data_IF_159612714893
#
_entry.id   IF_159612714893
#
_cell.length_a   1.000
_cell.length_b   1.000
_cell.length_c   1.000
_cell.angle_alpha   90.00
_cell.angle_beta   90.00
_cell.angle_gamma   90.00
#
_symmetry.space_group_name_H-M   'P 1'
#
loop_
_entity.id
_entity.type
_entity.pdbx_description
1 polymer ?
#
# COMPACT_ATOMS: atom_id res chain seq x y z
N UNK A 1 8.52 6.17 -12.67
CA UNK A 1 9.16 6.68 -11.85
C UNK A 1 10.55 6.72 -11.91
N UNK A 2 11.11 7.60 -12.48
CA UNK A 2 12.67 7.67 -12.47
C UNK A 2 13.28 9.49 -11.75
N UNK A 3 13.00 9.61 -10.89
CA UNK A 3 13.80 11.10 -10.38
C UNK A 3 13.58 10.93 -8.94
N UNK A 4 14.16 11.27 -7.99
CA UNK A 4 14.21 11.24 -6.79
C UNK A 4 16.00 10.98 -5.94
N UNK A 5 16.08 9.57 -6.63
CA UNK A 5 17.39 8.72 -6.34
C UNK A 5 16.77 8.31 -5.08
N UNK A 6 18.03 7.98 -4.49
CA UNK A 6 18.28 7.29 -3.29
C UNK A 6 17.50 8.40 -1.68
N UNK A 7 17.86 9.48 -1.93
CA UNK A 7 18.09 10.48 -1.08
C UNK A 7 15.99 11.12 -0.59
N UNK A 8 15.46 10.50 -1.76
CA UNK A 8 13.94 11.06 -1.69
C UNK A 8 13.26 9.82 -1.00
N UNK A 9 13.59 8.67 -1.05
CA UNK A 9 13.52 7.23 -0.87
C UNK A 9 13.33 7.21 0.53
N UNK A 10 14.63 8.06 1.26
CA UNK A 10 14.97 8.06 2.65
C UNK A 10 14.04 8.72 3.40
N UNK A 11 13.75 10.16 2.88
CA UNK A 11 13.96 11.18 3.59
C UNK A 11 12.16 11.20 3.51
N UNK A 12 11.14 11.22 2.07
CA UNK A 12 9.92 10.76 2.23
C UNK A 12 9.46 9.86 2.53
N UNK A 13 10.06 8.67 2.80
CA UNK A 13 9.60 7.61 4.09
C UNK A 13 9.91 8.02 5.46
N UNK A 14 11.18 8.41 6.05
CA UNK A 14 10.61 9.21 7.80
C UNK A 14 9.63 9.90 7.71
N UNK A 15 9.42 11.16 6.66
CA UNK A 15 8.66 12.14 6.75
C UNK A 15 7.26 11.67 6.52
N UNK A 16 6.86 10.43 5.57
CA UNK A 16 5.19 10.11 5.81
C UNK A 16 5.10 8.93 7.13
N UNK A 17 6.44 8.47 7.09
CA UNK A 17 5.93 7.55 8.56
C UNK A 17 5.99 8.61 10.00
N UNK A 18 6.45 9.97 9.93
CA UNK A 18 5.86 10.66 11.19
C UNK A 18 4.69 11.07 11.35
N UNK A 19 3.94 11.36 10.12
CA UNK A 19 2.79 11.92 9.67
C UNK A 19 1.59 10.80 10.19
N UNK A 20 1.99 9.29 9.40
CA UNK A 20 1.43 8.17 9.76
C UNK A 20 1.27 7.68 10.92
N UNK A 21 2.33 8.22 12.33
CA UNK A 21 2.10 7.40 13.71
C UNK A 21 1.42 8.30 14.29
N UNK A 22 1.47 10.32 13.83
CA UNK A 22 0.28 10.99 14.64
C UNK A 22 -0.88 10.40 14.17
N UNK A 23 -1.02 10.29 13.04
CA UNK A 23 -2.85 9.75 12.56
C UNK A 23 -3.11 8.14 13.46
N UNK A 24 -2.42 7.10 13.90
CA UNK A 24 -2.48 6.49 14.28
C UNK A 24 -1.81 6.48 15.79
N UNK A 25 -1.52 7.10 16.32
CA UNK A 25 -1.79 7.58 17.63
C UNK A 25 -3.17 8.03 18.36
N UNK A 26 -3.43 9.27 17.07
CA UNK A 26 -5.09 9.90 17.38
C UNK A 26 -6.31 8.84 17.20
N UNK A 27 -5.71 7.85 16.17
CA UNK A 27 -6.85 6.49 16.40
C UNK A 27 -6.80 5.78 17.36
N UNK A 28 -5.50 5.51 18.03
CA UNK A 28 -5.27 4.70 19.50
C UNK A 28 -6.10 5.16 20.46
N UNK A 29 -5.73 6.44 20.63
CA UNK A 29 -6.48 7.44 22.02
C UNK A 29 -7.92 7.34 21.51
N UNK A 30 -8.99 7.45 19.84
CA UNK A 30 -10.33 6.78 20.28
C UNK A 30 -10.86 5.12 20.55
N UNK A 31 -9.73 4.17 20.30
CA UNK A 31 -10.34 3.00 20.36
C UNK A 31 -9.82 2.81 22.19
N UNK A 32 -8.78 3.66 22.45
CA UNK A 32 -8.70 3.21 24.32
C UNK A 32 -10.04 3.42 24.60
N UNK A 33 -10.63 4.29 24.64
CA UNK A 33 -11.70 5.64 25.01
C UNK A 33 -12.77 4.59 25.24
N UNK A 34 -13.00 4.38 23.62
CA UNK A 34 -14.38 3.58 23.21
C UNK A 34 -13.70 2.32 22.75
N UNK A 35 -13.58 1.25 23.20
CA UNK A 35 -13.77 -0.18 23.05
C UNK A 35 -15.08 -1.01 22.30
N UNK A 36 -15.50 -0.31 21.61
CA UNK A 36 -17.05 -0.92 20.86
C UNK A 36 -16.85 -0.90 19.52
N UNK A 37 -17.03 -2.44 18.92
CA UNK A 37 -17.24 -3.01 17.79
C UNK A 37 -17.80 -2.11 16.55
N UNK A 38 -18.24 -0.70 16.79
CA UNK A 38 -18.64 0.27 15.67
C UNK A 38 -18.09 0.74 14.39
N UNK A 39 -16.72 0.51 14.55
CA UNK A 39 -16.10 1.05 13.44
C UNK A 39 -15.49 2.35 13.46
N UNK A 40 -15.20 3.18 12.11
CA UNK A 40 -15.16 4.44 11.84
C UNK A 40 -16.11 5.28 12.04
N UNK A 41 -17.37 4.70 11.45
CA UNK A 41 -18.91 5.53 11.48
C UNK A 41 -19.39 5.51 13.12
N UNK A 42 -18.97 5.11 14.05
CA UNK A 42 -19.74 4.88 15.14
C UNK A 42 -18.75 5.69 15.82
N UNK A 43 -17.14 6.15 16.24
CA UNK A 43 -16.60 7.14 16.70
C UNK A 43 -16.72 8.38 15.90
N UNK A 44 -17.26 8.15 14.68
CA UNK A 44 -17.32 9.95 14.05
C UNK A 44 -18.63 10.64 14.78
N UNK A 45 -19.80 9.55 14.95
CA UNK A 45 -20.92 9.84 15.50
C UNK A 45 -20.77 10.07 17.09
N UNK A 46 -20.17 9.71 17.76
CA UNK A 46 -19.28 10.01 19.35
C UNK A 46 -19.32 11.33 19.29
N UNK A 47 -17.84 12.00 18.47
CA UNK A 47 -17.21 13.16 18.54
C UNK A 47 -18.33 13.95 18.49
N UNK A 48 -18.86 13.84 17.25
CA UNK A 48 -20.01 14.74 16.77
C UNK A 48 -21.38 15.23 17.81
N UNK A 49 -21.45 17.08 17.82
CA UNK A 49 -22.55 17.02 18.59
C UNK A 49 -23.87 16.27 17.59
N UNK A 50 -25.22 16.16 18.87
CA UNK A 50 -26.28 15.34 18.40
C UNK A 50 -27.17 15.93 17.60
N UNK A 51 -26.60 17.33 17.05
CA UNK A 51 -27.58 17.71 15.39
C UNK A 51 -27.14 17.00 14.59
N UNK A 52 -25.46 16.73 14.16
CA UNK A 52 -24.52 16.67 13.44
C UNK A 52 -23.83 15.10 13.37
N UNK A 53 -24.65 14.51 14.21
CA UNK A 53 -24.06 12.39 14.49
C UNK A 53 -24.47 12.26 12.81
N UNK A 54 -25.91 12.13 12.53
CA UNK A 54 -26.16 10.99 11.53
C UNK A 54 -25.62 11.43 10.32
N UNK A 55 -25.33 12.74 10.34
CA UNK A 55 -24.76 13.58 8.62
C UNK A 55 -23.24 12.79 8.84
N UNK A 56 -22.04 13.36 9.86
CA UNK A 56 -20.77 12.76 10.10
C UNK A 56 -20.91 11.47 10.30
N UNK A 57 -21.27 10.68 10.51
CA UNK A 57 -21.55 8.80 10.33
C UNK A 57 -21.96 8.76 8.90
N UNK A 58 -22.66 9.41 8.21
CA UNK A 58 -23.09 9.02 6.85
C UNK A 58 -21.80 8.97 5.88
N UNK A 59 -21.12 10.59 6.11
CA UNK A 59 -20.28 10.72 5.27
C UNK A 59 -18.95 9.96 5.63
N UNK A 60 -18.90 9.53 6.68
CA UNK A 60 -17.39 8.52 7.04
C UNK A 60 -18.20 7.45 6.53
N UNK A 61 -19.29 6.63 7.20
CA UNK A 61 -19.24 5.26 6.21
C UNK A 61 -19.23 5.03 4.75
N UNK A 62 -19.55 6.41 4.06
CA UNK A 62 -19.41 6.38 2.65
C UNK A 62 -18.00 6.61 1.71
N UNK A 63 -17.32 7.12 2.66
CA UNK A 63 -15.48 7.62 2.87
C UNK A 63 -14.73 6.00 2.98
N UNK A 64 -15.56 5.11 3.54
CA UNK A 64 -14.79 4.09 4.05
C UNK A 64 -15.36 3.41 3.56
N UNK A 65 -15.83 3.19 2.77
CA UNK A 65 -16.92 2.33 1.73
C UNK A 65 -15.72 2.16 0.46
N UNK A 66 -15.72 3.82 -0.45
CA UNK A 66 -15.30 3.94 -1.27
C UNK A 66 -14.07 3.73 -1.31
N UNK A 67 -13.02 3.72 -0.20
CA UNK A 67 -11.72 3.65 -0.01
C UNK A 67 -11.43 2.25 0.29
N UNK A 68 -12.23 1.65 0.74
CA UNK A 68 -11.90 0.30 0.28
C UNK A 68 -12.38 -0.46 -0.81
N UNK A 69 -13.26 -0.18 -1.75
CA UNK A 69 -13.60 -0.31 -2.97
C UNK A 69 -11.98 -0.13 -3.85
N UNK A 70 -11.52 1.40 -4.04
CA UNK A 70 -10.29 1.73 -4.26
C UNK A 70 -9.29 1.00 -4.18
N UNK A 71 -8.50 0.92 -2.73
CA UNK A 71 -7.78 0.37 -2.19
C UNK A 71 -7.66 -1.22 -3.16
N UNK A 72 -8.40 -2.12 -2.47
CA UNK A 72 -9.11 -3.61 -3.40
C UNK A 72 -8.98 -3.50 -4.89
N UNK A 73 -9.21 -2.30 -5.62
CA UNK A 73 -8.86 -2.27 -7.12
C UNK A 73 -8.02 -2.20 -7.47
N UNK A 74 -6.98 -1.19 -6.77
CA UNK A 74 -5.39 -0.74 -7.00
C UNK A 74 -4.88 -1.92 -6.60
N UNK A 75 -5.06 -2.57 -5.71
CA UNK A 75 -4.31 -3.80 -4.95
C UNK A 75 -4.40 -4.79 -6.36
N UNK A 76 -5.67 -5.32 -6.67
CA UNK A 76 -5.69 -6.56 -8.02
C UNK A 76 -5.21 -6.18 -9.22
N UNK A 77 -5.51 -4.95 -9.23
CA UNK A 77 -4.30 -4.34 -10.74
C UNK A 77 -3.21 -4.26 -10.88
N UNK A 78 -2.44 -3.88 -9.52
CA UNK A 78 -1.05 -4.28 -9.13
C UNK A 78 -1.03 -5.87 -9.56
N UNK A 79 -1.73 -6.35 -8.59
CA UNK A 79 -1.27 -8.06 -9.04
C UNK A 79 -1.39 -8.38 -10.41
N UNK A 80 -2.98 -7.75 -11.08
CA UNK A 80 -2.44 -8.35 -13.00
C UNK A 80 -1.15 -7.99 -13.08
N UNK A 81 -0.95 -6.58 -13.35
CA UNK A 81 0.36 -5.97 -13.63
C UNK A 81 1.47 -6.82 -13.36
N UNK A 82 1.53 -7.15 -12.19
CA UNK A 82 3.04 -8.35 -12.18
C UNK A 82 2.42 -9.53 -12.13
N UNK A 83 1.69 -10.30 -12.11
CA UNK A 83 1.10 -11.27 -13.06
C UNK A 83 1.22 -11.32 -14.82
N UNK A 84 1.06 -10.43 -15.76
CA UNK A 84 1.38 -10.11 -16.80
C UNK A 84 2.74 -10.20 -17.25
N UNK A 85 3.38 -9.11 -16.16
CA UNK A 85 4.78 -9.44 -16.30
C UNK A 85 6.20 -10.47 -16.10
N UNK A 86 5.34 -11.39 -14.91
CA UNK A 86 6.06 -12.64 -14.76
C UNK A 86 5.41 -13.53 -16.21
N UNK A 87 4.43 -13.57 -16.39
CA UNK A 87 4.01 -14.44 -17.97
C UNK A 87 5.08 -14.10 -19.16
N UNK A 88 5.31 -12.69 -19.15
CA UNK A 88 6.13 -12.40 -20.19
C UNK A 88 7.41 -12.48 -20.34
N UNK A 89 8.02 -12.60 -18.69
CA UNK A 89 9.51 -12.92 -18.59
C UNK A 89 9.64 -14.20 -18.79
N UNK A 90 8.09 -15.34 -18.44
CA UNK A 90 8.52 -16.86 -18.64
C UNK A 90 8.37 -17.11 -20.05
N UNK A 91 7.96 -16.25 -20.94
CA UNK A 91 7.52 -16.66 -22.27
C UNK A 91 8.74 -15.88 -23.06
N UNK A 92 10.09 -15.44 -22.36
CA UNK A 92 11.15 -15.05 -23.09
C UNK A 92 10.92 -13.70 -23.59
N UNK A 93 10.32 -12.44 -23.03
CA UNK A 93 9.47 -11.72 -23.44
C UNK A 93 8.97 -11.57 -25.06
N UNK A 94 8.71 -12.90 -25.46
CA UNK A 94 7.67 -12.78 -27.01
C UNK A 94 6.34 -12.42 -26.89
N UNK A 95 6.07 -12.09 -25.61
CA UNK A 95 4.68 -11.74 -25.15
C UNK A 95 4.69 -10.68 -24.63
N UNK A 96 3.95 -9.06 -25.49
CA UNK A 96 4.07 -8.38 -24.56
C UNK A 96 2.74 -7.90 -24.29
N UNK A 97 2.20 -7.64 -23.10
CA UNK A 97 1.14 -7.80 -22.12
C UNK A 97 0.09 -6.74 -22.66
N UNK A 98 -0.78 -6.72 -23.63
CA UNK A 98 -2.01 -5.72 -24.16
C UNK A 98 -2.85 -4.80 -23.48
N UNK A 99 -3.38 -4.01 -22.77
CA UNK A 99 -4.02 -3.00 -22.06
C UNK A 99 -5.30 -4.57 -21.96
N UNK A 100 -5.83 -4.70 -22.98
CA UNK A 100 -7.53 -5.41 -22.82
C UNK A 100 -6.66 -6.88 -21.98
N UNK A 101 -5.27 -7.83 -22.18
CA UNK A 101 -5.54 -9.01 -21.48
C UNK A 101 -4.96 -8.64 -20.20
N UNK A 102 -4.41 -7.24 -19.53
CA UNK A 102 -4.22 -6.99 -18.18
C UNK A 102 -5.61 -7.29 -17.20
N UNK A 103 -6.67 -6.46 -18.22
CA UNK A 103 -8.05 -6.44 -17.80
C UNK A 103 -8.78 -7.65 -17.87
N UNK A 104 -8.58 -8.53 -18.47
CA UNK A 104 -8.77 -9.95 -18.02
C UNK A 104 -8.39 -10.61 -17.12
N UNK A 105 -6.54 -10.52 -17.06
CA UNK A 105 -6.15 -11.29 -15.87
C UNK A 105 -6.81 -10.55 -14.78
N UNK A 106 -6.66 -9.49 -14.57
CA UNK A 106 -7.59 -8.50 -13.37
C UNK A 106 -8.96 -8.81 -12.93
N UNK A 107 -9.97 -9.29 -14.35
CA UNK A 107 -10.99 -9.82 -13.55
C UNK A 107 -11.38 -11.42 -13.56
N UNK A 108 -10.33 -12.15 -13.96
CA UNK A 108 -9.73 -13.17 -13.03
C UNK A 108 -9.84 -13.49 -11.49
N UNK A 109 -9.01 -12.43 -11.19
CA UNK A 109 -8.32 -11.75 -9.80
C UNK A 109 -9.80 -11.54 -8.71
N UNK A 110 -9.95 -10.86 -9.04
CA UNK A 110 -11.30 -10.09 -8.57
C UNK A 110 -12.38 -11.42 -8.27
N UNK A 111 -12.61 -12.09 -9.82
CA UNK A 111 -13.51 -13.33 -9.47
C UNK A 111 -12.93 -14.11 -8.15
N UNK A 112 -11.67 -14.42 -8.13
CA UNK A 112 -11.44 -15.69 -7.46
C UNK A 112 -11.19 -14.93 -5.98
N UNK A 113 -10.92 -13.50 -5.80
CA UNK A 113 -10.79 -12.86 -4.45
C UNK A 113 -12.82 -12.95 -3.89
N UNK A 114 -13.48 -13.03 -5.00
CA UNK A 114 -14.69 -12.44 -4.66
C UNK A 114 -15.56 -13.77 -3.93
N UNK A 115 -14.88 -14.99 -4.62
CA UNK A 115 -15.31 -16.40 -4.26
C UNK A 115 -14.34 -17.08 -2.87
N UNK A 116 -13.41 -16.44 -2.57
CA UNK A 116 -12.36 -16.87 -1.64
C UNK A 116 -13.34 -15.81 -0.18
N UNK A 117 -13.84 -14.75 -0.61
CA UNK A 117 -14.65 -14.04 0.28
C UNK A 117 -15.77 -14.77 0.44
N UNK A 118 -16.47 -16.04 -0.43
CA UNK A 118 -17.54 -16.20 -0.08
C UNK A 118 -17.32 -17.82 0.80
N UNK A 119 -16.21 -18.17 1.02
CA UNK A 119 -16.00 -19.38 1.48
C UNK A 119 -15.30 -19.05 3.67
N UNK A 120 -16.38 -18.05 3.96
CA UNK A 120 -16.59 -18.01 5.01
C UNK A 120 -15.75 -17.77 5.98
N UNK A 121 -16.00 -17.30 7.12
CA UNK A 121 -15.20 -16.39 8.25
C UNK A 121 -14.04 -17.01 8.62
N UNK A 122 -13.64 -18.27 8.75
CA UNK A 122 -12.63 -19.59 9.20
C UNK A 122 -11.56 -19.27 8.40
N UNK A 123 -11.84 -19.59 6.94
CA UNK A 123 -10.75 -19.40 5.87
C UNK A 123 -10.14 -17.89 5.62
N UNK A 124 -11.40 -16.73 5.81
CA UNK A 124 -10.40 -15.56 6.41
C UNK A 124 -10.10 -14.56 7.24
N UNK A 125 -9.65 -15.79 8.07
CA UNK A 125 -9.30 -15.67 9.75
C UNK A 125 -7.93 -16.33 9.42
N UNK A 126 -7.76 -16.85 8.72
CA UNK A 126 -6.27 -17.76 8.61
C UNK A 126 -5.39 -17.35 7.74
N UNK A 127 -6.24 -16.51 6.50
CA UNK A 127 -5.13 -15.61 5.61
C UNK A 127 -5.25 -14.72 6.09
N UNK A 128 -5.67 -14.32 6.93
CA UNK A 128 -5.41 -12.55 8.47
C UNK A 128 -4.20 -13.19 8.58
N UNK A 129 -4.28 -13.86 9.55
CA UNK A 129 -2.95 -14.45 9.68
C UNK A 129 -1.43 -14.67 9.54
N UNK A 130 -1.97 -15.77 8.38
CA UNK A 130 -0.37 -15.73 7.53
C UNK A 130 -0.15 -14.33 6.68
N UNK A 131 -1.15 -13.64 6.43
CA UNK A 131 -0.75 -12.22 5.90
C UNK A 131 -0.02 -11.44 6.85
N UNK A 132 -0.58 -11.13 8.33
CA UNK A 132 0.13 -10.52 9.14
C UNK A 132 1.72 -11.40 9.63
N UNK A 133 2.30 -12.29 9.68
CA UNK A 133 3.19 -13.24 9.62
C UNK A 133 3.90 -12.68 8.26
N UNK A 134 3.45 -13.01 6.95
CA UNK A 134 4.04 -12.52 5.83
C UNK A 134 4.65 -11.24 5.82
N UNK A 135 3.93 -10.18 6.23
CA UNK A 135 4.03 -8.76 6.56
C UNK A 135 4.96 -8.58 7.15
N UNK A 136 5.64 -8.94 8.31
CA UNK A 136 6.70 -8.70 9.71
C UNK A 136 7.73 -10.02 9.18
N UNK A 137 7.76 -10.68 8.44
CA UNK A 137 8.86 -11.22 7.98
C UNK A 137 9.56 -10.94 6.40
N UNK A 138 8.67 -10.81 5.82
CA UNK A 138 9.10 -10.46 4.49
C UNK A 138 9.72 -9.10 4.46
N UNK A 139 9.81 -8.18 4.90
CA UNK A 139 10.54 -7.20 5.15
C UNK A 139 12.19 -7.22 5.41
N UNK A 140 11.92 -8.36 6.89
CA UNK A 140 13.15 -8.71 7.74
C UNK A 140 14.00 -9.05 6.99
N UNK A 141 13.45 -10.94 5.83
CA UNK A 141 14.38 -11.57 4.93
C UNK A 141 14.83 -10.70 4.59
N UNK A 142 13.97 -9.81 3.35
CA UNK A 142 14.57 -9.04 2.09
C UNK A 142 15.30 -8.26 2.50
N UNK A 143 15.54 -7.78 4.17
CA UNK A 143 16.65 -6.39 3.92
C UNK A 143 17.83 -7.14 4.52
N UNK A 144 18.02 -8.26 5.48
CA UNK A 144 19.11 -9.24 5.86
C UNK A 144 19.67 -9.93 4.61
N UNK A 145 18.74 -10.40 2.95
CA UNK A 145 19.40 -11.02 2.40
C UNK A 145 19.85 -9.65 1.11
N UNK A 146 19.60 -8.82 1.07
CA UNK A 146 20.34 -7.31 0.43
C UNK A 146 21.91 -7.09 1.04
N UNK A 147 21.85 -7.11 3.12
CA UNK A 147 23.20 -7.16 3.27
C UNK A 147 24.01 -8.01 3.49
N UNK A 148 23.57 -9.56 3.21
CA UNK A 148 24.57 -10.49 3.12
C UNK A 148 25.18 -10.46 1.63
N UNK A 149 23.91 -10.53 0.76
CA UNK A 149 24.00 -10.75 -0.58
C UNK A 149 24.91 -9.37 -1.80
N UNK A 150 25.12 -8.84 -0.94
CA UNK A 150 26.20 -7.43 -1.31
C UNK A 150 27.75 -7.69 -0.46
N UNK A 151 28.55 -7.80 -1.57
CA UNK A 151 29.85 -8.13 -1.66
C UNK A 151 30.75 -7.72 -2.71
N UNK A 152 31.77 -6.55 -2.68
CA UNK A 152 32.07 -5.72 -1.67
C UNK A 152 32.02 -4.30 -2.47
N UNK A 153 30.87 -3.29 -1.86
CA UNK A 153 31.02 -2.09 -2.11
C UNK A 153 29.18 -1.51 -1.69
N UNK A 154 29.42 -1.30 -0.49
CA UNK A 154 28.43 -1.06 0.34
C UNK A 154 28.70 0.92 -0.34
N UNK A 155 27.15 1.19 -0.74
CA UNK A 155 27.45 2.91 -1.09
C UNK A 155 27.20 3.46 0.17
N UNK A 156 28.31 4.49 -0.44
CA UNK A 156 28.66 5.59 1.25
C UNK A 156 27.33 6.36 1.26
N UNK A 157 27.63 6.51 2.50
CA UNK A 157 26.24 7.08 3.65
C UNK A 157 26.08 8.35 2.81
N UNK A 158 27.00 9.19 2.28
CA UNK A 158 26.91 10.21 1.68
C UNK A 158 26.23 10.22 0.16
N UNK A 159 26.09 8.85 -0.56
CA UNK A 159 25.47 8.80 -1.94
C UNK A 159 24.10 8.34 -1.46
N UNK A 160 23.57 7.56 -0.17
CA UNK A 160 22.13 7.08 0.12
C UNK A 160 21.82 8.59 0.95
N UNK A 161 22.34 9.63 1.44
CA UNK A 161 21.67 10.55 2.04
C UNK A 161 21.81 12.13 1.14
N UNK A 162 22.47 11.74 -0.06
CA UNK A 162 22.51 13.03 -0.43
C UNK A 162 22.65 13.39 -1.84
N UNK A 163 22.85 12.29 -2.27
CA UNK A 163 22.69 12.19 -4.16
C UNK A 163 21.29 11.83 -4.80
N UNK A 164 21.11 12.93 -5.44
CA UNK A 164 19.78 13.26 -6.06
C UNK A 164 19.87 12.56 -7.62
N UNK A 165 19.07 11.64 -8.02
CA UNK A 165 19.09 11.33 -9.45
C UNK A 165 18.06 12.20 -10.34
N UNK A 166 18.85 12.91 -10.99
CA UNK A 166 17.46 13.52 -11.77
C UNK A 166 17.41 12.88 -13.71
N UNK A 167 16.59 11.96 -13.65
CA UNK A 167 16.41 11.53 -15.43
C UNK A 167 15.61 12.88 -16.74
N UNK A 168 14.71 13.38 -15.48
CA UNK A 168 14.12 14.55 -16.18
C UNK A 168 15.25 15.76 -17.23
N UNK A 169 15.17 15.49 -18.24
CA UNK A 169 16.33 16.59 -18.96
C UNK A 169 16.11 18.13 -18.93
N UNK A 170 15.73 18.86 -17.83
CA UNK A 170 15.55 19.90 -16.56
C UNK A 170 17.02 19.81 -16.19
N UNK A 171 17.26 21.08 -16.27
CA UNK A 171 18.85 21.58 -15.44
C UNK A 171 18.63 22.10 -13.99
N UNK A 172 16.96 21.98 -13.39
CA UNK A 172 16.99 22.21 -11.99
C UNK A 172 16.37 21.01 -10.79
N UNK A 173 17.19 21.05 -9.85
CA UNK A 173 16.76 19.65 -9.00
C UNK A 173 15.63 19.23 -8.13
N UNK A 174 14.64 20.24 -8.52
CA UNK A 174 13.12 20.21 -8.17
C UNK A 174 12.39 20.07 -8.96
N UNK A 175 11.70 19.08 -9.80
CA UNK A 175 10.40 19.18 -10.72
C UNK A 175 9.26 18.56 -10.18
N UNK A 176 8.61 18.86 -9.16
CA UNK A 176 7.33 18.62 -8.71
C UNK A 176 6.42 18.84 -9.94
N UNK A 177 6.35 17.45 -10.56
CA UNK A 177 5.12 17.38 -11.65
C UNK A 177 4.02 16.74 -10.27
N UNK A 178 3.20 17.69 -10.07
CA UNK A 178 1.96 17.26 -9.61
C UNK A 178 1.01 16.72 -10.57
#
# INVERSE_FOLDING_TARGET
MVTGGPVVMVWAWIFVAILTLCVTLSMAEICSSYPTSGGLYYWSGILVPKKYKPLASWFTGWFNLIGQFAVTAAIDFGLALLVASVVSVGLNLQWSPRPFHIVLINLGIVITHGLCNTMGPRLLSWLTNVSVWWQLLAPIIVSLALLIGMKPGHQTASFVFTKFENYTNWSNTVSLSV
#
